data_IF_561325062218
#
_entry.id   IF_561325062218
#
_cell.length_a   1.000
_cell.length_b   1.000
_cell.length_c   1.000
_cell.angle_alpha   90.00
_cell.angle_beta   90.00
_cell.angle_gamma   90.00
#
_symmetry.space_group_name_H-M   'P 1'
#
loop_
_entity.id
_entity.type
_entity.pdbx_description
1 polymer ?
#
# COMPACT_ATOMS: atom_id res chain seq x y z
N UNK A 1 -29.14 -2.54 1.66
CA UNK A 1 -27.53 -2.77 1.68
C UNK A 1 -26.99 -1.49 0.77
N UNK A 2 -26.36 -0.85 1.58
CA UNK A 2 -25.83 0.13 0.71
C UNK A 2 -24.15 -0.15 0.19
N UNK A 3 -23.92 0.35 -1.17
CA UNK A 3 -22.71 -0.41 -1.94
C UNK A 3 -21.54 0.79 -2.21
N UNK A 4 -20.71 1.31 -1.70
CA UNK A 4 -19.60 1.58 -1.64
C UNK A 4 -18.67 1.29 -2.63
N UNK A 5 -18.40 2.00 -4.25
CA UNK A 5 -17.03 1.78 -4.41
C UNK A 5 -15.94 2.88 -4.51
N UNK A 6 -15.37 2.56 -3.40
CA UNK A 6 -14.22 2.52 -3.01
C UNK A 6 -12.99 2.93 -4.34
N UNK A 7 -13.07 2.34 -4.94
CA UNK A 7 -12.24 2.14 -6.69
C UNK A 7 -12.90 3.33 -7.35
N UNK A 8 -14.00 3.46 -7.49
CA UNK A 8 -14.61 4.46 -8.07
C UNK A 8 -13.93 6.33 -7.72
N UNK A 9 -14.51 6.18 -6.62
CA UNK A 9 -14.63 6.91 -5.22
C UNK A 9 -12.78 7.74 -5.32
N UNK A 10 -11.93 6.76 -4.83
CA UNK A 10 -10.60 7.05 -5.28
C UNK A 10 -10.02 7.16 -6.23
N UNK A 11 -10.40 7.12 -6.98
CA UNK A 11 -9.93 6.79 -8.81
C UNK A 11 -8.76 7.78 -8.86
N UNK A 12 -8.59 8.92 -8.29
CA UNK A 12 -7.39 9.79 -8.52
C UNK A 12 -5.84 9.20 -7.84
N UNK A 13 -6.44 8.26 -6.63
CA UNK A 13 -5.28 7.85 -5.80
C UNK A 13 -5.23 6.59 -6.34
N UNK A 14 -5.89 5.82 -6.93
CA UNK A 14 -5.55 4.28 -7.16
C UNK A 14 -5.92 3.60 -8.90
N UNK A 15 -5.76 4.84 -9.79
CA UNK A 15 -5.73 4.30 -11.29
C UNK A 15 -5.39 5.59 -11.74
N UNK A 16 -4.31 6.36 -11.58
CA UNK A 16 -2.97 6.89 -12.50
C UNK A 16 -3.37 6.09 -13.74
N UNK A 17 -2.71 6.95 -14.54
CA UNK A 17 -2.57 6.86 -15.93
C UNK A 17 -1.02 5.99 -16.26
N UNK A 18 -0.68 5.66 -17.08
CA UNK A 18 0.56 4.58 -17.43
C UNK A 18 1.64 5.49 -18.35
N UNK A 19 0.77 6.61 -19.17
CA UNK A 19 1.30 7.79 -19.91
C UNK A 19 2.37 8.68 -19.50
N UNK A 20 1.94 9.10 -18.55
CA UNK A 20 2.26 10.36 -17.30
C UNK A 20 2.60 10.25 -16.37
N UNK A 21 3.01 11.13 -15.90
CA UNK A 21 3.34 11.07 -14.03
C UNK A 21 2.50 12.25 -13.95
N UNK A 22 1.47 11.81 -12.66
CA UNK A 22 0.51 12.95 -12.40
C UNK A 22 1.09 13.55 -10.93
N UNK A 23 0.63 14.52 -10.86
CA UNK A 23 0.55 15.42 -9.31
C UNK A 23 0.09 15.29 -8.68
N UNK A 24 -0.53 14.95 -7.08
CA UNK A 24 -1.44 14.70 -6.53
C UNK A 24 -1.65 15.18 -5.36
N UNK A 25 -1.99 15.40 -4.37
CA UNK A 25 -2.17 15.75 -2.94
C UNK A 25 -2.74 14.52 -2.30
N UNK A 26 -2.46 13.51 -1.60
CA UNK A 26 -2.98 12.73 -1.46
C UNK A 26 -3.77 12.71 0.37
N UNK A 27 -5.09 13.15 0.85
CA UNK A 27 -5.30 13.52 1.88
C UNK A 27 -5.14 12.50 3.19
N UNK A 28 -5.62 12.49 4.79
CA UNK A 28 -5.36 12.03 5.37
C UNK A 28 -6.69 11.02 5.35
N UNK A 29 -5.76 9.34 4.96
CA UNK A 29 -6.79 7.98 5.30
C UNK A 29 -6.50 7.28 6.51
N UNK A 30 -7.47 6.55 6.70
CA UNK A 30 -7.20 5.09 7.36
C UNK A 30 -6.85 3.99 6.86
N UNK A 31 -5.86 3.40 7.32
CA UNK A 31 -4.87 1.81 7.51
C UNK A 31 -5.12 1.01 8.21
N UNK A 32 -5.36 -0.22 8.05
CA UNK A 32 -4.85 -1.52 8.67
C UNK A 32 -3.10 -1.83 8.53
N UNK A 33 -2.07 -1.63 9.22
CA UNK A 33 -0.77 -1.45 9.30
C UNK A 33 -0.23 -2.04 9.69
N UNK A 34 1.14 -3.00 9.22
CA UNK A 34 2.19 -3.75 9.79
C UNK A 34 3.53 -3.26 9.56
N UNK A 35 4.67 -2.96 10.34
CA UNK A 35 5.61 -2.58 10.16
C UNK A 35 6.79 -3.85 9.63
N UNK A 36 8.01 -3.97 9.16
CA UNK A 36 8.92 -4.64 8.86
C UNK A 36 10.16 -4.70 8.52
N UNK A 37 11.08 -5.53 8.60
CA UNK A 37 12.43 -5.27 7.59
C UNK A 37 12.78 -6.81 6.93
N UNK A 38 13.71 -6.42 5.97
CA UNK A 38 14.22 -7.18 5.49
C UNK A 38 13.58 -7.13 3.53
N UNK A 39 14.35 -8.38 2.71
CA UNK A 39 13.73 -8.01 1.39
C UNK A 39 11.83 -8.45 1.07
N UNK A 40 11.55 -8.33 0.56
CA UNK A 40 10.10 -8.56 -0.19
C UNK A 40 9.74 -9.79 0.03
N UNK A 41 10.91 -10.97 -0.82
CA UNK A 41 10.41 -12.10 -0.65
C UNK A 41 10.63 -12.94 1.20
N UNK A 42 11.10 -12.26 1.59
CA UNK A 42 11.38 -12.96 3.12
C UNK A 42 9.88 -13.91 3.27
N UNK A 43 10.33 -14.46 4.25
CA UNK A 43 9.06 -15.51 5.27
C UNK A 43 7.83 -14.33 6.20
N UNK A 44 8.69 -13.47 6.74
CA UNK A 44 8.25 -12.09 7.48
C UNK A 44 7.74 -11.42 6.69
N UNK A 45 7.74 -10.96 5.42
CA UNK A 45 7.16 -10.29 4.05
C UNK A 45 5.50 -10.67 4.06
N UNK A 46 5.31 -12.23 3.74
CA UNK A 46 4.40 -13.03 3.44
C UNK A 46 3.82 -13.24 4.55
N UNK A 47 4.36 -13.15 5.93
CA UNK A 47 3.40 -13.69 7.25
C UNK A 47 2.86 -12.19 7.43
N UNK A 48 3.23 -11.35 7.49
CA UNK A 48 2.74 -9.85 6.94
C UNK A 48 1.08 -9.52 6.31
N UNK A 49 1.79 -9.95 5.11
CA UNK A 49 0.92 -10.06 4.14
C UNK A 49 -0.58 -10.72 4.84
N UNK A 50 -0.05 -11.70 5.01
CA UNK A 50 -1.48 -13.35 5.37
C UNK A 50 -2.33 -12.92 7.08
N UNK A 51 -1.77 -11.96 7.61
CA UNK A 51 -1.90 -10.98 8.97
C UNK A 51 -3.30 -9.83 8.39
N UNK A 52 -2.76 -9.19 7.38
CA UNK A 52 -3.17 -8.27 6.90
C UNK A 52 -4.91 -8.35 6.40
N UNK A 53 -4.77 -9.11 5.32
CA UNK A 53 -6.06 -9.81 4.84
C UNK A 53 -7.01 -10.41 5.70
N UNK A 54 -6.96 -11.35 6.77
CA UNK A 54 -7.75 -11.72 7.68
C UNK A 54 -8.65 -10.77 8.12
N UNK A 55 -7.76 -9.45 8.70
CA UNK A 55 -8.16 -8.55 9.47
C UNK A 55 -9.36 -7.36 8.47
N UNK A 56 -8.57 -7.42 7.33
CA UNK A 56 -9.83 -6.73 6.18
C UNK A 56 -10.66 -6.77 5.62
N UNK A 57 -10.91 -8.30 5.51
CA UNK A 57 -12.16 -8.96 5.11
C UNK A 57 -13.15 -9.32 6.43
N UNK A 58 -12.19 -9.79 7.39
CA UNK A 58 -13.33 -9.49 8.86
C UNK A 58 -13.99 -7.93 9.11
N UNK A 59 -13.18 -6.82 8.61
CA UNK A 59 -14.15 -5.73 9.13
C UNK A 59 -15.22 -5.46 7.85
N UNK A 60 -14.57 -5.72 6.58
CA UNK A 60 -15.71 -6.13 5.75
C UNK A 60 -16.61 -6.66 6.08
N UNK A 61 -17.10 -7.52 6.58
CA UNK A 61 -17.82 -8.73 6.29
C UNK A 61 -18.88 -7.93 7.98
N UNK A 62 -17.99 -7.70 9.14
CA UNK A 62 -19.01 -7.34 9.81
C UNK A 62 -19.69 -5.84 9.24
N UNK A 63 -18.82 -5.20 9.05
CA UNK A 63 -19.85 -4.35 8.49
C UNK A 63 -21.05 -4.49 7.62
N UNK A 64 -20.87 -5.62 6.46
CA UNK A 64 -21.87 -5.80 5.92
C UNK A 64 -22.95 -6.32 6.89
N UNK A 65 -22.72 -7.79 7.54
CA UNK A 65 -23.15 -7.68 8.23
C UNK A 65 -24.50 -6.97 9.45
N UNK A 66 -23.58 -5.90 9.90
CA UNK A 66 -24.12 -5.26 11.08
C UNK A 66 -25.04 -4.13 10.44
N UNK A 67 -24.48 -3.30 9.59
CA UNK A 67 -24.58 -2.00 9.16
C UNK A 67 -25.29 -2.11 8.10
N UNK A 68 -24.83 -2.95 7.13
CA UNK A 68 -25.81 -3.28 5.68
C UNK A 68 -25.30 -2.57 4.89
N UNK A 69 -23.54 -2.04 5.00
CA UNK A 69 -22.70 -1.49 4.32
C UNK A 69 -21.80 -2.56 3.61
N UNK A 70 -21.85 -2.60 2.49
CA UNK A 70 -20.62 -3.22 1.10
C UNK A 70 -19.66 -2.60 0.71
N UNK A 71 -18.41 -3.10 0.69
CA UNK A 71 -17.07 -2.17 -0.11
C UNK A 71 -16.30 -3.36 -0.27
N UNK A 72 -15.38 -3.23 -1.40
CA UNK A 72 -14.48 -4.31 -2.07
C UNK A 72 -13.04 -3.58 -0.94
N UNK A 73 -12.69 -4.75 -0.41
CA UNK A 73 -11.12 -4.72 0.36
C UNK A 73 -10.72 -4.28 -0.97
N UNK A 74 -10.03 -2.78 0.10
CA UNK A 74 -8.52 -2.26 -0.98
C UNK A 74 -7.47 -2.94 -1.04
N UNK A 75 -6.40 -2.61 -2.37
CA UNK A 75 -5.48 -3.22 -2.62
C UNK A 75 -4.40 -3.14 -1.56
N UNK A 76 -3.49 -3.83 -1.61
CA UNK A 76 -2.23 -3.83 -0.64
C UNK A 76 -1.29 -2.90 -0.91
N UNK A 77 -0.97 -1.92 0.05
CA UNK A 77 -0.02 -1.01 -0.32
C UNK A 77 1.61 -1.71 0.54
N UNK A 78 2.47 -0.93 0.00
CA UNK A 78 3.48 -0.82 0.75
C UNK A 78 4.40 0.36 0.57
N UNK A 79 4.79 0.91 1.56
CA UNK A 79 5.78 2.10 1.92
C UNK A 79 7.27 1.56 2.27
N UNK A 80 8.28 2.06 1.32
CA UNK A 80 9.26 1.04 1.49
C UNK A 80 10.94 2.54 2.24
N UNK A 81 11.35 1.78 2.46
CA UNK A 81 12.90 3.02 2.83
C UNK A 81 13.41 2.41 3.66
N UNK A 82 14.99 3.12 3.82
CA UNK A 82 15.99 1.98 4.18
C UNK A 82 16.90 3.49 5.06
N UNK A 83 17.75 3.39 6.36
CA UNK A 83 18.41 4.70 6.61
C UNK A 83 19.63 5.12 6.02
N UNK A 84 20.05 4.40 5.06
CA UNK A 84 20.97 4.69 3.67
C UNK A 84 20.07 4.65 2.60
N UNK A 85 19.85 5.55 2.02
CA UNK A 85 18.68 5.49 0.99
C UNK A 85 19.49 4.36 -0.57
N UNK A 86 21.28 5.00 -0.45
CA UNK A 86 22.11 4.29 -1.78
C UNK A 86 21.47 2.64 -1.68
N UNK A 87 21.00 1.73 -0.73
CA UNK A 87 20.56 0.51 -0.50
C UNK A 87 19.87 -0.34 -1.69
N UNK A 88 18.67 1.23 -2.34
CA UNK A 88 18.04 0.74 -3.29
C UNK A 88 18.75 1.16 -4.43
N UNK A 89 19.82 1.70 -4.73
CA UNK A 89 20.59 1.85 -6.01
C UNK A 89 20.88 0.40 -6.37
N UNK A 90 21.03 0.10 -7.95
CA UNK A 90 21.89 -1.07 -8.18
C UNK A 90 22.88 -1.69 -8.21
N UNK A 91 23.78 -1.00 -7.85
CA UNK A 91 25.05 -0.69 -7.55
C UNK A 91 25.49 -1.17 -6.23
N UNK A 92 24.22 -0.73 -5.35
CA UNK A 92 24.79 -1.33 -3.65
C UNK A 92 23.37 -1.41 -2.73
N UNK A 93 22.37 -2.29 -3.97
CA UNK A 93 21.05 -2.90 -3.93
C UNK A 93 21.43 -3.76 -2.46
N UNK A 94 20.81 -4.01 -1.05
CA UNK A 94 20.77 -4.51 -0.05
C UNK A 94 19.84 -4.62 0.64
N UNK A 95 18.58 -5.64 0.01
CA UNK A 95 17.35 -5.97 0.25
C UNK A 95 17.10 -6.20 1.48
N UNK A 96 18.27 -6.50 2.48
CA UNK A 96 17.95 -7.03 3.85
C UNK A 96 17.71 -5.59 4.80
N UNK A 97 18.32 -4.64 4.26
CA UNK A 97 18.27 -3.79 4.54
C UNK A 97 17.39 -2.97 4.78
N UNK A 98 16.39 -3.18 4.18
CA UNK A 98 14.91 -2.10 3.39
C UNK A 98 13.65 -2.33 4.79
N UNK A 99 13.39 -1.28 5.05
CA UNK A 99 12.25 -1.30 6.01
C UNK A 99 11.09 -1.04 5.23
N UNK A 100 9.85 -1.61 5.70
CA UNK A 100 8.44 -1.07 4.85
C UNK A 100 7.11 -1.56 6.25
N UNK A 101 6.69 -0.40 5.29
CA UNK A 101 5.26 -0.80 6.42
C UNK A 101 4.37 -1.03 4.82
N UNK A 102 3.70 -2.07 4.98
CA UNK A 102 2.21 -2.94 4.67
C UNK A 102 1.13 -2.65 4.98
N UNK A 103 0.43 -2.01 4.02
CA UNK A 103 -1.38 -1.85 4.25
C UNK A 103 -2.51 -1.89 3.69
N UNK A 104 -3.55 -1.72 4.00
CA UNK A 104 -4.29 -1.95 3.78
C UNK A 104 -5.67 -0.40 4.18
N UNK A 105 -5.78 -0.15 2.99
CA UNK A 105 -6.90 1.34 3.23
C UNK A 105 -8.14 1.00 3.60
N UNK A 106 -8.97 1.53 4.90
CA UNK A 106 -9.73 1.33 5.57
C UNK A 106 -11.05 2.62 4.85
N UNK A 107 -12.09 2.56 4.86
CA UNK A 107 -13.13 3.63 4.69
C UNK A 107 -13.59 4.34 5.99
N UNK A 108 -13.39 5.82 6.25
CA UNK A 108 -13.80 6.68 7.20
C UNK A 108 -15.17 6.00 8.13
N UNK A 109 -16.01 4.89 7.32
CA UNK A 109 -17.05 4.48 8.48
C UNK A 109 -16.01 3.20 9.48
N UNK A 110 -15.03 2.70 9.04
CA UNK A 110 -14.50 1.62 10.07
C UNK A 110 -13.41 2.25 11.38
N UNK A 111 -14.02 2.09 12.59
CA UNK A 111 -13.58 2.67 13.40
C UNK A 111 -12.58 1.74 14.13
N UNK A 112 -11.72 1.79 15.28
CA UNK A 112 -10.70 1.22 16.10
C UNK A 112 -11.68 0.16 16.87
N UNK A 113 -12.81 0.08 16.88
CA UNK A 113 -13.43 -1.13 17.53
C UNK A 113 -13.65 -1.97 16.61
N UNK A 114 -13.93 -1.98 15.18
CA UNK A 114 -14.57 -2.82 13.93
C UNK A 114 -13.20 -3.47 13.95
N UNK A 115 -12.01 -2.87 14.10
CA UNK A 115 -10.22 -3.17 13.66
C UNK A 115 -9.98 -4.26 14.56
N UNK A 116 -10.30 -3.73 16.17
CA UNK A 116 -10.19 -4.82 17.16
C UNK A 116 -10.38 -5.88 17.20
N UNK A 117 -12.02 -5.88 17.09
CA UNK A 117 -13.08 -6.92 17.09
C UNK A 117 -12.48 -7.89 16.12
N UNK A 118 -12.59 -7.62 14.72
CA UNK A 118 -11.53 -8.18 13.44
C UNK A 118 -10.02 -8.99 13.75
N UNK A 119 -9.36 -8.20 14.53
CA UNK A 119 -8.00 -9.01 15.14
C UNK A 119 -8.31 -9.90 15.83
N UNK A 120 -9.09 -9.61 16.64
CA UNK A 120 -9.36 -11.04 17.93
C UNK A 120 -9.72 -11.98 17.15
N UNK A 121 -10.74 -11.80 16.14
CA UNK A 121 -11.56 -13.10 15.54
C UNK A 121 -10.38 -13.70 14.40
N UNK A 122 -9.54 -12.90 13.50
CA UNK A 122 -8.34 -13.34 12.74
C UNK A 122 -7.81 -13.87 13.52
N UNK A 123 -7.04 -13.52 14.95
CA UNK A 123 -5.93 -14.35 16.01
C UNK A 123 -6.74 -15.66 15.96
N UNK A 124 -8.16 -15.96 16.58
CA UNK A 124 -8.58 -17.11 16.66
C UNK A 124 -8.58 -18.34 15.60
N UNK A 125 -8.77 -17.94 14.38
CA UNK A 125 -8.76 -18.28 13.01
C UNK A 125 -7.49 -19.28 12.55
N UNK A 126 -6.04 -18.39 12.53
CA UNK A 126 -4.58 -18.15 12.18
C UNK A 126 -4.20 -17.98 13.36
N UNK A 127 -3.22 -19.36 13.19
CA UNK A 127 -1.68 -19.11 14.01
C UNK A 127 -0.52 -18.41 13.51
N UNK A 128 -0.95 -17.06 13.30
CA UNK A 128 0.13 -16.01 12.88
C UNK A 128 0.48 -14.87 13.67
N UNK A 129 1.36 -15.23 14.46
CA UNK A 129 1.94 -14.23 15.38
C UNK A 129 2.24 -12.69 14.68
N UNK A 130 2.01 -12.34 13.54
CA UNK A 130 1.82 -11.32 12.70
C UNK A 130 0.97 -9.97 12.67
N UNK A 131 -0.27 -11.20 13.16
CA UNK A 131 -1.65 -10.76 13.83
C UNK A 131 -1.49 -9.25 14.94
N UNK A 132 -0.66 -9.81 15.79
CA UNK A 132 -0.81 -9.18 16.74
C UNK A 132 -0.03 -7.41 16.68
N UNK A 133 1.07 -7.54 15.52
CA UNK A 133 1.44 -6.20 15.05
C UNK A 133 1.04 -5.53 14.25
N UNK A 134 -0.52 -5.76 14.14
CA UNK A 134 -1.35 -5.28 13.14
C UNK A 134 -1.73 -3.93 13.72
N UNK A 135 -1.75 -2.39 13.16
CA UNK A 135 -2.39 -1.56 13.84
C UNK A 135 -3.57 -0.80 13.30
N UNK A 136 -3.98 -0.14 13.51
CA UNK A 136 -5.32 0.82 13.06
C UNK A 136 -4.62 1.68 13.11
N UNK A 137 -4.29 2.82 11.92
CA UNK A 137 -4.01 4.17 12.07
C UNK A 137 -4.16 4.97 10.80
N UNK A 138 -4.28 6.69 11.15
CA UNK A 138 -4.42 7.19 9.88
C UNK A 138 -2.92 7.77 9.49
N UNK A 139 -2.66 7.83 8.27
CA UNK A 139 -1.74 8.44 7.05
C UNK A 139 -1.86 9.50 6.46
N UNK A 140 -1.23 10.19 6.26
CA UNK A 140 -1.08 11.44 5.50
C UNK A 140 -0.19 11.36 4.62
N UNK A 141 -0.55 11.57 3.45
CA UNK A 141 0.82 11.34 2.52
C UNK A 141 1.56 12.55 2.10
N UNK A 142 0.16 13.41 1.31
CA UNK A 142 0.52 15.14 1.19
C UNK A 142 0.56 14.65 -0.51
N UNK A 143 1.77 16.21 -0.39
CA UNK A 143 1.83 16.11 -1.94
C UNK A 143 2.99 14.45 -2.49
N UNK A 144 2.64 14.20 -3.61
CA UNK A 144 2.95 13.31 -4.56
C UNK A 144 3.09 13.48 -5.76
N UNK A 145 4.44 12.64 -6.40
CA UNK A 145 3.97 12.32 -7.88
C UNK A 145 3.57 11.01 -7.71
N UNK A 146 3.01 10.15 -8.93
CA UNK A 146 2.77 8.89 -8.97
C UNK A 146 2.73 8.35 -10.56
N UNK A 147 2.61 6.95 -11.13
CA UNK A 147 2.66 6.75 -12.51
C UNK A 147 1.48 5.31 -12.38
N UNK A 148 1.05 5.07 -13.25
CA UNK A 148 0.96 3.12 -13.31
C UNK A 148 1.98 2.93 -14.04
N UNK A 149 2.57 1.87 -13.07
CA UNK A 149 3.46 0.93 -14.09
C UNK A 149 2.47 -0.52 -14.37
N UNK A 150 3.36 -0.99 -15.62
CA UNK A 150 2.64 -2.20 -16.10
C UNK A 150 3.21 -3.09 -16.63
N UNK A 151 3.77 -3.88 -15.53
CA UNK A 151 5.25 -5.13 -15.98
C UNK A 151 4.76 -5.34 -14.35
N UNK A 152 6.32 -6.40 -14.48
CA UNK A 152 6.90 -7.00 -13.31
C UNK A 152 7.87 -5.93 -12.87
N UNK A 153 7.86 -5.72 -11.08
CA UNK A 153 8.39 -5.33 -10.39
C UNK A 153 9.81 -4.76 -10.50
N UNK A 154 10.69 -5.58 -11.49
CA UNK A 154 11.82 -5.17 -11.48
C UNK A 154 11.94 -4.26 -12.51
N UNK A 155 10.91 -4.44 -13.50
CA UNK A 155 10.75 -3.04 -14.57
C UNK A 155 10.33 -2.12 -13.79
N UNK A 156 10.13 -1.47 -12.64
CA UNK A 156 9.69 -0.32 -12.21
C UNK A 156 10.81 0.47 -12.22
N UNK A 157 12.17 0.09 -12.00
CA UNK A 157 13.13 1.09 -12.37
C UNK A 157 12.80 2.93 -13.35
N UNK A 158 12.40 2.75 -14.46
CA UNK A 158 12.46 3.56 -15.48
C UNK A 158 11.18 4.49 -14.86
N UNK A 159 10.12 3.83 -14.06
CA UNK A 159 9.11 4.58 -13.77
C UNK A 159 9.26 5.74 -12.60
N UNK A 160 10.23 4.95 -11.91
CA UNK A 160 10.68 5.40 -10.55
C UNK A 160 11.88 6.80 -10.78
N UNK A 161 12.03 6.84 -11.97
CA UNK A 161 13.00 7.91 -12.59
C UNK A 161 12.80 9.25 -13.20
N UNK A 162 11.02 8.47 -13.59
CA UNK A 162 10.02 9.42 -14.44
C UNK A 162 10.02 10.38 -13.14
N UNK A 163 9.03 9.75 -11.93
CA UNK A 163 8.60 10.50 -11.26
C UNK A 163 9.72 11.46 -10.49
N UNK A 164 10.81 11.09 -10.29
CA UNK A 164 11.93 11.68 -9.51
C UNK A 164 12.06 12.96 -10.81
N UNK A 165 12.45 12.46 -11.91
CA UNK A 165 12.68 13.82 -12.82
C UNK A 165 11.47 14.95 -12.17
N UNK A 166 10.37 14.28 -12.53
CA UNK A 166 9.04 14.84 -12.58
C UNK A 166 9.21 16.09 -11.24
N UNK A 167 9.49 15.55 -10.40
CA UNK A 167 9.55 16.14 -8.76
C UNK A 167 10.62 17.11 -9.18
N UNK A 168 11.83 16.85 -9.54
CA UNK A 168 13.45 18.22 -10.31
C UNK A 168 12.43 18.90 -11.17
N UNK A 169 12.19 19.11 -12.01
CA UNK A 169 11.24 20.19 -13.03
C UNK A 169 10.37 20.54 -12.40
N UNK A 170 9.90 20.87 -10.95
CA UNK A 170 8.92 21.26 -10.17
C UNK A 170 9.34 21.73 -9.31
N UNK A 171 11.08 21.65 -9.08
CA UNK A 171 11.50 22.45 -8.14
C UNK A 171 11.35 21.71 -6.49
N UNK A 172 10.58 20.69 -6.75
CA UNK A 172 10.52 19.72 -5.86
C UNK A 172 12.09 18.88 -5.12
N UNK A 173 11.84 18.31 -3.78
CA UNK A 173 12.90 17.60 -3.33
C UNK A 173 12.05 16.28 -2.41
N UNK A 174 12.49 14.79 -3.12
CA UNK A 174 12.01 13.99 -2.47
C UNK A 174 11.92 14.00 -1.06
N UNK A 175 10.90 13.33 -0.79
CA UNK A 175 10.69 12.96 0.77
C UNK A 175 9.61 11.97 0.92
N UNK A 176 9.38 11.67 2.25
CA UNK A 176 8.49 10.27 2.90
C UNK A 176 8.96 8.84 2.05
N UNK A 177 8.73 8.14 2.02
CA UNK A 177 8.96 7.05 2.21
C UNK A 177 8.26 6.26 0.22
N UNK A 178 9.31 5.64 -0.40
CA UNK A 178 8.72 4.90 -1.83
C UNK A 178 7.10 4.21 -1.15
N UNK A 179 6.49 4.34 -2.37
CA UNK A 179 5.06 4.09 -1.87
C UNK A 179 4.63 2.84 -3.30
N UNK A 180 4.19 1.69 -3.10
CA UNK A 180 3.75 0.67 -4.44
C UNK A 180 2.40 0.63 -3.72
N UNK A 181 1.27 0.34 -4.36
CA UNK A 181 -0.01 -0.11 -4.61
C UNK A 181 0.08 -1.11 -5.37
N UNK A 182 -0.19 -2.68 -5.09
CA UNK A 182 -0.56 -3.36 -5.71
C UNK A 182 -1.95 -3.75 -6.07
N UNK A 183 -2.32 -3.35 -7.68
CA UNK A 183 -3.70 -3.54 -8.14
C UNK A 183 -3.53 -5.14 -8.62
N UNK A 184 -2.61 -5.56 -8.61
CA UNK A 184 -2.63 -7.08 -9.43
C UNK A 184 -2.51 -8.50 -8.34
N UNK A 185 -3.13 -9.24 -8.27
CA UNK A 185 -2.45 -10.10 -7.45
C UNK A 185 -1.46 -11.13 -8.64
N UNK A 186 -0.11 -11.35 -7.81
CA UNK A 186 0.89 -11.80 -9.22
C UNK A 186 0.83 -13.47 -9.19
N UNK A 187 -0.12 -14.08 -8.34
CA UNK A 187 -0.16 -15.60 -8.41
C UNK A 187 -1.39 -15.81 -9.47
N UNK A 188 -2.14 -14.43 -10.27
CA UNK A 188 -3.29 -14.72 -11.11
C UNK A 188 -2.69 -14.08 -12.32
N UNK A 189 -2.06 -12.99 -12.11
CA UNK A 189 -1.65 -11.72 -13.26
C UNK A 189 -0.59 -12.53 -13.73
N UNK A 190 -0.27 -12.40 -15.36
CA UNK A 190 0.98 -12.43 -15.97
C UNK A 190 1.62 -11.24 -15.74
N UNK A 191 3.06 -11.64 -15.63
CA UNK A 191 3.81 -10.35 -15.16
C UNK A 191 3.84 -9.37 -16.09
N UNK A 192 3.85 -9.48 -17.33
CA UNK A 192 3.77 -8.53 -18.10
C UNK A 192 2.69 -7.68 -17.93
N UNK A 193 1.40 -8.53 -17.79
CA UNK A 193 0.21 -7.86 -17.03
C UNK A 193 -0.45 -6.65 -15.83
N UNK A 194 1.26 -7.29 -14.88
CA UNK A 194 0.85 -6.94 -13.80
C UNK A 194 0.45 -5.21 -13.62
N UNK A 195 -0.19 -4.53 -12.52
CA UNK A 195 -0.49 -3.38 -12.54
C UNK A 195 -0.03 -3.13 -10.89
N UNK A 196 0.80 -1.94 -10.95
CA UNK A 196 0.91 -1.09 -9.12
C UNK A 196 1.04 0.51 -9.99
N UNK A 197 0.50 0.98 -9.19
CA UNK A 197 0.64 2.18 -8.69
C UNK A 197 2.14 2.69 -8.18
N UNK A 198 3.09 3.42 -8.55
CA UNK A 198 4.22 3.69 -7.96
C UNK A 198 4.52 5.28 -7.42
N UNK A 199 4.45 5.52 -6.94
CA UNK A 199 4.37 7.08 -5.81
C UNK A 199 5.78 7.54 -5.10
N UNK A 200 5.75 8.51 -5.28
CA UNK A 200 6.89 9.25 -4.60
C UNK A 200 6.36 10.34 -3.65
N UNK A 201 6.35 10.92 -2.67
CA UNK A 201 5.78 11.98 -1.90
C UNK A 201 6.97 13.44 -2.23
N UNK A 202 6.93 14.58 -2.19
CA UNK A 202 7.60 15.29 -2.25
C UNK A 202 7.27 16.71 -1.85
N UNK A 203 8.30 17.31 -1.18
CA UNK A 203 8.23 18.91 -0.60
C UNK A 203 8.44 19.26 -1.49
N UNK A 204 8.01 20.65 -1.53
CA UNK A 204 8.16 22.44 -2.45
C UNK A 204 9.49 22.83 -1.72
#
# INVERSE_FOLDING_TARGET
MEKIDLKKELKAFYNPTAKEVTLIDVPKMNFIMIDGRGAPESPQFAQSIEALYPIAYGIKFDKKKIDGTDYGVMPLEGLFWAEDMKVFMPETADRNQWQWTLMIMQPDLVTRKDFENAAVAAKKKKDNPSIEKVRFESFTEGKAAQIMHIGPYSAEGPNIQKLHHKIAEIGGKLSGKHHEIYLSDPRRAAPDKMKTVVRQPYSL
#
